data_IF_943645455787
#
_entry.id   IF_943645455787
#
_cell.length_a   1.000
_cell.length_b   1.000
_cell.length_c   1.000
_cell.angle_alpha   90.00
_cell.angle_beta   90.00
_cell.angle_gamma   90.00
#
_symmetry.space_group_name_H-M   'P 1'
#
loop_
_entity.id
_entity.type
_entity.pdbx_description
1 polymer ?
#
# COMPACT_ATOMS: atom_id res chain seq x y z
N UNK A 1 -32.23 -19.50 14.78
CA UNK A 1 -30.52 -20.47 14.89
C UNK A 1 -29.89 -18.76 14.95
N UNK A 2 -29.00 -18.41 16.33
CA UNK A 2 -28.40 -17.27 16.48
C UNK A 2 -26.60 -17.71 15.72
N UNK A 3 -26.83 -17.11 14.65
CA UNK A 3 -25.21 -17.65 13.46
C UNK A 3 -24.27 -17.18 14.93
N UNK A 4 -24.22 -16.49 15.85
CA UNK A 4 -23.23 -16.28 16.84
C UNK A 4 -23.20 -17.33 17.74
N UNK A 5 -23.52 -18.04 17.86
CA UNK A 5 -23.73 -19.63 18.50
C UNK A 5 -22.42 -20.60 18.04
N UNK A 6 -22.22 -20.61 16.99
CA UNK A 6 -21.49 -21.72 16.14
C UNK A 6 -19.82 -20.85 16.66
N UNK A 7 -18.96 -21.88 17.16
CA UNK A 7 -17.43 -21.45 17.81
C UNK A 7 -16.76 -21.01 16.51
N UNK A 8 -17.34 -21.35 15.47
CA UNK A 8 -16.05 -21.28 13.97
C UNK A 8 -17.07 -20.00 13.27
N UNK A 9 -17.79 -19.87 13.64
CA UNK A 9 -18.18 -18.20 13.60
C UNK A 9 -18.14 -17.60 14.11
N UNK A 10 -17.64 -17.47 15.82
CA UNK A 10 -17.21 -16.36 16.30
C UNK A 10 -15.54 -16.02 16.43
N UNK A 11 -14.66 -17.76 16.29
CA UNK A 11 -13.39 -17.68 15.73
C UNK A 11 -13.35 -16.67 14.10
N UNK A 12 -14.13 -16.87 13.02
CA UNK A 12 -13.58 -16.16 12.14
C UNK A 12 -13.83 -14.66 11.86
N UNK A 13 -15.38 -14.18 12.59
CA UNK A 13 -15.41 -12.77 13.61
C UNK A 13 -14.48 -12.07 13.95
N UNK A 14 -13.69 -13.35 14.85
CA UNK A 14 -12.38 -12.58 15.57
C UNK A 14 -11.28 -12.45 14.77
N UNK A 15 -11.26 -13.39 13.74
CA UNK A 15 -9.88 -13.26 12.80
C UNK A 15 -10.23 -12.30 11.75
N UNK A 16 -11.35 -11.88 11.34
CA UNK A 16 -11.79 -10.97 10.13
C UNK A 16 -11.68 -9.37 10.76
N UNK A 17 -12.05 -9.09 12.07
CA UNK A 17 -12.15 -8.09 12.55
C UNK A 17 -11.07 -7.74 13.08
N UNK A 18 -10.11 -8.56 13.05
CA UNK A 18 -8.22 -8.50 13.77
C UNK A 18 -7.58 -7.68 12.07
N UNK A 19 -7.96 -8.69 11.09
CA UNK A 19 -7.19 -8.32 10.24
C UNK A 19 -7.91 -6.96 8.96
N UNK A 20 -9.09 -6.78 9.79
CA UNK A 20 -9.89 -5.83 8.84
C UNK A 20 -9.56 -4.70 9.44
N UNK A 21 -8.89 -4.64 10.71
CA UNK A 21 -8.16 -3.79 12.01
C UNK A 21 -6.79 -3.13 11.15
N UNK A 22 -5.88 -4.39 10.90
CA UNK A 22 -4.44 -4.57 11.16
C UNK A 22 -4.18 -4.43 9.33
N UNK A 23 -4.64 -5.02 8.32
CA UNK A 23 -4.59 -4.35 7.15
C UNK A 23 -4.26 -2.99 6.45
N UNK A 24 -5.59 -2.15 6.96
CA UNK A 24 -5.69 -0.61 6.45
C UNK A 24 -4.34 0.07 7.61
N UNK A 25 -4.21 -0.50 8.79
CA UNK A 25 -3.33 0.28 9.27
C UNK A 25 -1.90 0.39 8.76
N UNK A 26 -1.30 -0.89 8.21
CA UNK A 26 -0.07 -1.03 7.72
C UNK A 26 -0.36 -0.38 6.10
N UNK A 27 -1.41 -0.91 5.40
CA UNK A 27 -1.64 0.01 3.90
C UNK A 27 -2.12 1.51 4.27
N UNK A 28 -1.60 2.36 5.17
CA UNK A 28 -2.23 3.49 5.50
C UNK A 28 -0.66 3.92 4.81
N UNK A 29 0.41 3.05 5.58
CA UNK A 29 2.20 4.01 5.19
C UNK A 29 2.30 3.58 3.61
N UNK A 30 1.80 1.91 3.11
CA UNK A 30 2.36 1.71 1.78
C UNK A 30 1.37 2.08 0.75
N UNK A 31 0.40 2.90 0.75
CA UNK A 31 -0.24 3.47 0.08
C UNK A 31 0.19 5.03 0.32
N UNK A 32 0.91 5.45 0.98
CA UNK A 32 1.16 6.69 0.97
C UNK A 32 2.84 7.09 0.50
N UNK A 33 3.22 5.68 0.38
CA UNK A 33 4.79 5.46 -0.03
C UNK A 33 4.28 5.40 -1.82
N UNK A 34 3.38 5.09 -2.22
CA UNK A 34 3.02 4.60 -3.60
C UNK A 34 3.24 3.08 -3.84
N UNK A 35 3.64 2.47 -2.80
CA UNK A 35 3.54 0.93 -3.03
C UNK A 35 2.81 -0.33 -2.81
N UNK A 36 1.40 0.67 -3.75
CA UNK A 36 -0.02 -0.27 -3.46
C UNK A 36 0.00 -2.01 -4.25
N UNK A 37 0.81 -2.12 -4.82
CA UNK A 37 1.05 -3.40 -5.60
C UNK A 37 2.17 -4.31 -4.42
N UNK A 38 2.62 -3.75 -3.81
CA UNK A 38 3.82 -4.64 -2.21
C UNK A 38 2.67 -5.62 -1.97
N UNK A 39 1.64 -4.71 -1.56
CA UNK A 39 0.99 -6.31 -0.74
C UNK A 39 0.38 -7.86 -1.46
N UNK A 40 0.35 -7.58 -3.19
CA UNK A 40 0.02 -8.74 -3.93
C UNK A 40 1.33 -9.24 -4.45
N UNK A 41 2.61 -8.45 -4.54
CA UNK A 41 3.97 -9.01 -4.42
C UNK A 41 4.12 -10.09 -3.19
N UNK A 42 4.33 -9.49 -2.09
CA UNK A 42 3.85 -10.26 -0.89
C UNK A 42 3.38 -11.56 -0.74
N UNK A 43 1.83 -11.25 -1.07
CA UNK A 43 1.12 -12.29 -1.33
C UNK A 43 1.34 -13.76 -2.53
N UNK A 44 2.08 -13.29 -2.93
CA UNK A 44 2.82 -14.24 -4.33
C UNK A 44 4.12 -15.31 -3.37
N UNK A 45 4.68 -14.09 -2.85
CA UNK A 45 6.05 -14.85 -2.38
C UNK A 45 5.55 -15.98 -1.28
N UNK A 46 4.24 -15.05 -0.35
CA UNK A 46 3.47 -16.33 0.68
C UNK A 46 2.63 -17.81 0.31
N UNK A 47 2.43 -17.54 -1.27
CA UNK A 47 2.41 -18.79 -1.75
C UNK A 47 4.02 -19.72 -2.43
N UNK A 48 4.88 -19.45 -2.65
CA UNK A 48 5.92 -19.67 -3.09
C UNK A 48 6.34 -20.33 -1.37
N UNK A 49 6.46 -19.82 -0.06
CA UNK A 49 6.28 -20.34 0.84
C UNK A 49 5.51 -21.46 1.34
N UNK A 50 4.07 -21.56 0.94
CA UNK A 50 3.05 -22.62 1.08
C UNK A 50 3.71 -23.78 0.12
N UNK A 51 4.01 -23.48 -1.05
CA UNK A 51 4.49 -24.22 -1.73
C UNK A 51 5.52 -25.34 -1.18
N UNK A 52 6.85 -24.50 -0.80
CA UNK A 52 7.91 -24.78 0.20
C UNK A 52 7.29 -26.32 1.03
N UNK A 53 6.24 -25.03 1.81
CA UNK A 53 5.86 -26.53 3.15
C UNK A 53 5.53 -27.06 2.74
N UNK A 54 4.59 -27.68 1.63
CA UNK A 54 3.87 -28.78 1.05
C UNK A 54 4.65 -29.64 0.37
N UNK A 55 6.25 -29.32 -0.27
CA UNK A 55 7.40 -29.75 -0.77
C UNK A 55 8.14 -30.39 0.38
N UNK A 56 8.26 -29.67 1.42
CA UNK A 56 9.32 -30.04 2.62
C UNK A 56 8.22 -31.02 3.90
N UNK A 57 6.73 -31.06 3.92
CA UNK A 57 6.39 -31.75 4.78
C UNK A 57 6.13 -30.89 5.92
N UNK A 58 6.18 -29.96 5.88
CA UNK A 58 6.16 -28.83 7.09
C UNK A 58 4.73 -27.66 7.35
N UNK A 59 4.79 -27.32 8.34
CA UNK A 59 3.57 -26.62 8.50
C UNK A 59 3.63 -25.22 7.34
N UNK A 60 2.49 -25.27 7.04
CA UNK A 60 2.44 -24.23 5.89
C UNK A 60 2.62 -22.47 6.37
N UNK A 61 2.24 -22.12 7.54
CA UNK A 61 1.66 -20.81 7.90
C UNK A 61 3.26 -20.08 8.75
N UNK A 62 4.07 -20.95 8.92
CA UNK A 62 5.07 -20.21 9.46
C UNK A 62 6.32 -20.10 8.37
N UNK A 63 6.39 -21.56 7.47
CA UNK A 63 6.95 -21.19 5.94
C UNK A 63 6.69 -20.63 5.21
N UNK A 64 5.34 -20.13 5.12
CA UNK A 64 5.05 -18.53 4.67
C UNK A 64 5.48 -17.45 4.74
N UNK A 65 5.29 -17.17 6.74
CA UNK A 65 5.83 -15.73 6.73
C UNK A 65 7.54 -16.15 7.14
N UNK A 66 8.07 -16.95 7.24
CA UNK A 66 9.64 -16.72 6.78
C UNK A 66 9.79 -16.26 5.41
N UNK A 67 9.60 -17.31 4.34
CA UNK A 67 10.06 -16.99 2.87
C UNK A 67 8.97 -15.48 2.60
N UNK A 68 8.31 -14.92 3.02
CA UNK A 68 7.52 -13.69 3.07
C UNK A 68 7.96 -12.63 3.31
N UNK A 69 8.53 -12.69 4.59
CA UNK A 69 9.56 -11.86 5.46
C UNK A 69 11.29 -11.73 4.79
N UNK A 70 11.98 -13.04 4.09
CA UNK A 70 13.20 -12.86 3.55
C UNK A 70 13.16 -12.41 1.95
N UNK A 71 11.73 -12.13 1.41
CA UNK A 71 11.45 -12.08 -0.04
C UNK A 71 11.74 -10.63 -0.01
N UNK A 72 10.25 -10.37 1.34
CA UNK A 72 10.27 -8.86 1.32
C UNK A 72 11.75 -8.20 2.07
N UNK A 73 12.83 -8.35 2.36
CA UNK A 73 13.80 -7.72 3.07
C UNK A 73 14.89 -7.84 1.64
N UNK A 74 14.50 -8.97 1.22
CA UNK A 74 15.56 -8.66 -0.20
C UNK A 74 15.19 -7.83 -1.39
N UNK A 75 14.09 -7.73 -1.47
CA UNK A 75 13.82 -6.69 -2.47
C UNK A 75 13.72 -4.94 -1.61
N UNK A 76 13.53 -4.66 -0.63
CA UNK A 76 13.93 -4.07 0.02
C UNK A 76 15.43 -3.43 0.47
N UNK A 77 16.37 -4.12 0.14
CA UNK A 77 17.65 -4.13 0.30
C UNK A 77 18.26 -3.55 -1.50
N UNK A 78 16.88 -4.69 -2.19
CA UNK A 78 17.70 -4.25 -3.57
C UNK A 78 17.49 -2.82 -3.48
N UNK A 79 15.99 -2.37 -3.64
CA UNK A 79 15.27 -1.07 -3.95
C UNK A 79 16.34 -0.11 -3.20
N UNK A 80 16.89 -0.05 -1.33
CA UNK A 80 17.71 0.59 -1.02
C UNK A 80 18.93 1.03 -1.84
N UNK A 81 19.59 -0.38 -2.77
CA UNK A 81 20.93 -0.12 -3.25
C UNK A 81 20.95 0.75 -4.64
N UNK A 82 19.68 1.34 -5.01
CA UNK A 82 19.15 2.17 -6.11
C UNK A 82 19.46 1.10 -7.88
N UNK A 83 20.29 -0.03 -7.47
CA UNK A 83 20.31 -1.14 -8.72
C UNK A 83 19.14 -1.32 -9.08
N UNK A 84 18.03 -1.28 -8.89
CA UNK A 84 16.89 -1.70 -9.12
C UNK A 84 15.81 -0.77 -9.63
N UNK A 85 14.84 -0.44 -10.42
CA UNK A 85 13.87 0.03 -10.69
C UNK A 85 12.62 -0.79 -9.29
N UNK A 86 11.68 -0.19 -8.57
CA UNK A 86 11.57 -0.61 -7.65
C UNK A 86 9.82 -1.69 -8.13
N UNK A 87 9.43 -1.26 -9.50
CA UNK A 87 8.59 -1.94 -10.15
C UNK A 87 9.04 -3.17 -10.99
N UNK A 88 10.50 -3.29 -11.34
CA UNK A 88 11.09 -4.42 -11.31
C UNK A 88 10.88 -5.70 -10.59
N UNK A 89 11.81 -5.14 -9.33
CA UNK A 89 11.64 -5.81 -7.94
C UNK A 89 10.67 -6.39 -7.51
N UNK A 90 9.82 -6.06 -7.42
CA UNK A 90 7.60 -6.22 -7.09
C UNK A 90 7.56 -7.23 -8.31
N UNK A 91 8.20 -7.17 -10.17
CA UNK A 91 7.15 -7.59 -10.89
C UNK A 91 7.82 -9.21 -10.48
N UNK A 92 9.77 -9.59 -10.05
CA UNK A 92 10.29 -10.61 -10.08
C UNK A 92 9.47 -11.45 -8.58
N UNK A 93 9.39 -10.74 -7.77
CA UNK A 93 8.37 -11.49 -6.70
C UNK A 93 7.44 -11.72 -7.32
N UNK A 94 6.28 -11.10 -7.61
CA UNK A 94 5.04 -11.42 -8.19
C UNK A 94 5.30 -12.61 -9.20
N UNK A 95 5.72 -12.66 -10.23
CA UNK A 95 5.99 -13.55 -11.16
C UNK A 95 6.76 -14.60 -10.67
N UNK A 96 7.70 -14.24 -9.81
CA UNK A 96 8.69 -15.63 -9.13
C UNK A 96 8.15 -16.27 -8.09
N UNK A 97 7.39 -15.50 -7.46
CA UNK A 97 6.25 -15.95 -5.79
C UNK A 97 5.34 -17.30 -6.11
N UNK A 98 4.59 -16.90 -7.73
CA UNK A 98 3.71 -17.78 -7.77
C UNK A 98 4.17 -19.06 -8.39
N UNK A 99 5.01 -18.55 -9.80
CA UNK A 99 5.60 -19.62 -10.14
C UNK A 99 6.03 -20.64 -9.41
N UNK A 100 7.42 -20.38 -8.51
CA UNK A 100 7.90 -21.42 -7.65
C UNK A 100 7.01 -21.91 -7.12
N UNK A 101 5.79 -21.36 -6.19
CA UNK A 101 4.82 -21.75 -5.06
C UNK A 101 3.86 -22.91 -6.10
N UNK A 102 3.53 -22.30 -7.39
CA UNK A 102 2.45 -23.53 -7.62
C UNK A 102 3.36 -24.63 -8.47
N UNK A 103 4.82 -24.55 -9.11
CA UNK A 103 5.67 -25.46 -9.10
C UNK A 103 5.80 -26.65 -7.79
N UNK A 104 6.14 -26.25 -6.79
CA UNK A 104 6.47 -26.74 -5.61
C UNK A 104 5.31 -27.43 -5.29
N UNK A 105 4.29 -26.86 -5.39
CA UNK A 105 3.10 -27.83 -4.64
C UNK A 105 2.68 -28.69 -5.96
N UNK A 106 3.15 -28.62 -6.86
CA UNK A 106 2.92 -29.51 -8.18
C UNK A 106 3.74 -30.65 -8.26
N UNK A 107 5.00 -30.41 -7.60
CA UNK A 107 6.07 -31.56 -6.81
C UNK A 107 5.75 -32.71 -5.87
N UNK A 108 5.02 -31.74 -4.93
CA UNK A 108 4.26 -32.44 -3.67
C UNK A 108 3.37 -32.97 -3.73
N UNK A 109 2.54 -33.17 -5.16
CA UNK A 109 1.34 -33.77 -5.42
C UNK A 109 -0.05 -33.37 -5.55
N UNK A 110 0.58 -32.17 -4.35
CA UNK A 110 -0.92 -31.55 -4.07
C UNK A 110 -1.54 -30.68 -5.30
N UNK A 111 -1.07 -30.17 -6.14
CA UNK A 111 -1.42 -29.37 -7.22
C UNK A 111 -2.11 -27.97 -6.77
N UNK A 112 -2.77 -27.39 -8.14
CA UNK A 112 -3.54 -26.12 -7.88
C UNK A 112 -4.68 -26.29 -6.72
N UNK A 113 -5.29 -27.26 -6.75
CA UNK A 113 -6.20 -27.41 -5.36
C UNK A 113 -5.74 -27.53 -4.16
N UNK A 114 -4.21 -27.74 -3.94
CA UNK A 114 -3.53 -27.60 -2.21
C UNK A 114 -3.90 -25.94 -1.72
N UNK A 115 -3.56 -25.59 -3.00
CA UNK A 115 -3.14 -23.85 -2.67
C UNK A 115 -4.48 -23.68 -2.58
N UNK A 116 -5.76 -23.80 -3.06
CA UNK A 116 -7.01 -22.92 -3.19
C UNK A 116 -7.51 -22.18 -1.61
N UNK A 117 -7.14 -23.22 -0.66
CA UNK A 117 -7.77 -22.93 0.31
C UNK A 117 -7.32 -21.27 0.62
N UNK A 118 -5.73 -21.34 0.41
CA UNK A 118 -4.76 -20.13 0.86
C UNK A 118 -5.14 -18.85 -0.48
N UNK A 119 -5.51 -19.11 -1.66
CA UNK A 119 -5.47 -18.17 -2.43
C UNK A 119 -7.12 -16.97 -2.11
N UNK A 120 -8.14 -18.11 -1.60
CA UNK A 120 -9.28 -17.31 -1.40
C UNK A 120 -9.33 -17.46 0.28
N UNK A 121 -9.08 -17.79 1.12
CA UNK A 121 -8.98 -17.89 2.34
C UNK A 121 -10.14 -18.97 2.31
N UNK A 122 -10.52 -19.66 4.18
CA UNK A 122 -11.55 -20.57 4.44
C UNK A 122 -11.67 -20.17 5.94
N UNK A 123 -12.69 -19.50 6.47
CA UNK A 123 -13.91 -18.99 7.52
C UNK A 123 -13.31 -19.90 8.67
N UNK A 124 -13.44 -21.31 7.85
CA UNK A 124 -14.14 -23.03 8.55
C UNK A 124 -12.26 -23.36 8.82
N UNK A 125 -11.38 -23.03 8.60
CA UNK A 125 -9.90 -23.70 8.56
C UNK A 125 -9.34 -22.27 9.56
N UNK A 126 -9.88 -21.84 10.40
CA UNK A 126 -9.33 -21.13 11.54
C UNK A 126 -9.05 -21.98 12.65
N UNK A 127 -8.14 -22.05 13.13
CA UNK A 127 -8.15 -23.25 14.53
C UNK A 127 -7.79 -21.81 15.74
N UNK A 128 -8.43 -22.57 16.70
CA UNK A 128 -7.68 -21.44 18.31
C UNK A 128 -6.37 -21.14 18.34
N UNK A 129 -5.45 -22.04 17.92
CA UNK A 129 -4.00 -21.59 18.01
C UNK A 129 -3.62 -20.77 16.83
N UNK A 130 -4.32 -20.49 15.66
CA UNK A 130 -4.26 -19.60 14.72
C UNK A 130 -4.71 -18.11 15.63
N UNK A 131 -5.80 -18.01 16.09
CA UNK A 131 -6.68 -16.64 16.84
C UNK A 131 -5.48 -16.03 17.64
N UNK A 132 -4.59 -17.14 18.18
CA UNK A 132 -3.91 -17.04 19.04
C UNK A 132 -2.62 -15.93 18.41
N UNK A 133 -1.87 -16.37 17.60
CA UNK A 133 -1.23 -16.56 16.42
C UNK A 133 -1.76 -14.47 15.78
N UNK A 134 -2.78 -14.70 15.50
CA UNK A 134 -3.33 -13.91 14.48
C UNK A 134 -3.70 -12.47 15.35
N UNK A 135 -4.11 -12.96 16.91
CA UNK A 135 -3.85 -11.74 17.50
C UNK A 135 -2.65 -11.42 18.06
N UNK A 136 -1.94 -11.74 18.30
CA UNK A 136 -0.57 -11.43 19.18
C UNK A 136 -0.26 -10.67 18.29
N UNK A 137 0.06 -11.12 17.24
CA UNK A 137 0.72 -10.25 15.87
C UNK A 137 -0.52 -9.12 15.47
N UNK A 138 -1.78 -8.49 15.51
CA UNK A 138 -2.21 -7.70 15.28
C UNK A 138 -1.83 -6.61 16.12
N UNK A 139 -1.84 -7.34 17.51
CA UNK A 139 -1.54 -5.90 18.78
C UNK A 139 0.58 -5.88 18.60
N UNK A 140 0.94 -6.22 17.75
CA UNK A 140 2.15 -5.91 17.52
C UNK A 140 2.46 -4.83 16.00
N UNK A 141 1.46 -5.32 15.34
CA UNK A 141 1.47 -4.45 14.10
C UNK A 141 0.98 -2.77 14.86
N UNK A 142 -0.29 -2.96 15.52
CA UNK A 142 -1.01 -1.74 16.05
C UNK A 142 0.27 -1.06 17.06
N UNK A 143 0.44 -1.39 18.07
CA UNK A 143 1.94 -1.21 18.50
C UNK A 143 2.22 -0.20 17.89
N UNK A 144 3.59 -0.91 16.34
CA UNK A 144 4.36 -0.42 15.61
C UNK A 144 3.60 0.50 15.13
N UNK A 145 2.40 0.47 14.19
CA UNK A 145 1.75 1.22 13.71
C UNK A 145 1.20 2.95 14.10
N UNK A 146 0.68 2.69 15.82
CA UNK A 146 0.12 3.53 16.35
C UNK A 146 1.36 4.27 17.17
N UNK A 147 2.47 3.49 17.70
CA UNK A 147 3.14 4.12 18.63
C UNK A 147 4.58 4.85 17.41
N UNK A 148 5.15 4.34 16.25
CA UNK A 148 5.62 5.25 15.53
C UNK A 148 5.06 6.46 14.69
N UNK A 149 3.78 6.52 14.82
CA UNK A 149 3.34 6.92 14.11
C UNK A 149 3.98 8.66 13.71
N UNK A 150 4.35 9.31 14.39
CA UNK A 150 5.34 10.57 14.04
C UNK A 150 6.07 10.26 13.28
N UNK A 151 7.22 9.12 13.17
CA UNK A 151 8.01 9.53 12.87
C UNK A 151 7.82 8.49 10.69
N UNK A 152 6.85 7.40 11.38
CA UNK A 152 6.46 7.09 9.87
C UNK A 152 5.89 8.08 9.26
N UNK A 153 4.85 8.71 9.92
CA UNK A 153 4.61 9.92 9.07
C UNK A 153 5.31 11.05 8.27
N UNK A 154 6.62 11.27 9.24
CA UNK A 154 7.71 12.33 8.50
C UNK A 154 8.47 11.12 7.54
N UNK A 155 8.73 10.31 7.62
CA UNK A 155 9.02 9.54 6.32
C UNK A 155 8.21 9.05 4.87
N UNK A 156 6.91 9.19 5.37
CA UNK A 156 6.22 9.22 4.33
C UNK A 156 5.52 11.07 3.58
N UNK A 157 5.81 11.67 4.41
CA UNK A 157 5.81 12.96 3.86
C UNK A 157 7.28 13.18 3.16
N UNK A 158 8.12 12.77 3.50
CA UNK A 158 9.55 13.78 2.74
C UNK A 158 10.26 12.35 3.74
N UNK A 159 11.09 11.95 3.11
CA UNK A 159 12.14 10.72 3.00
C UNK A 159 13.36 11.87 3.47
N UNK A 160 13.62 13.04 2.56
CA UNK A 160 14.37 13.67 3.02
C UNK A 160 15.07 14.24 4.20
N UNK A 161 13.96 15.46 4.44
CA UNK A 161 13.43 15.80 5.47
C UNK A 161 13.30 14.98 6.46
N UNK A 162 13.21 13.56 6.49
CA UNK A 162 13.15 12.65 8.06
C UNK A 162 14.85 12.51 8.19
N UNK A 163 15.30 12.20 7.19
CA UNK A 163 16.68 12.09 7.25
C UNK A 163 17.49 13.23 8.17
N UNK A 164 17.11 14.47 7.57
CA UNK A 164 17.90 15.95 7.88
C UNK A 164 17.33 15.30 9.82
N UNK A 165 16.23 15.21 10.10
CA UNK A 165 15.83 15.21 11.83
C UNK A 165 16.16 14.32 12.37
N UNK A 166 17.59 13.10 12.01
CA UNK A 166 18.06 11.95 12.52
C UNK A 166 17.03 10.47 12.49
N UNK A 167 15.65 10.94 11.94
CA UNK A 167 15.41 9.66 11.47
C UNK A 167 16.30 7.86 10.98
N UNK A 168 16.45 7.21 11.29
CA UNK A 168 16.72 6.19 10.43
C UNK A 168 15.83 5.34 9.01
N UNK A 169 15.42 6.61 8.10
CA UNK A 169 14.92 5.94 7.33
C UNK A 169 14.62 4.53 6.90
N UNK A 170 15.94 4.34 6.49
CA UNK A 170 16.33 2.88 6.05
C UNK A 170 15.87 1.88 6.70
N UNK A 171 16.05 1.66 7.79
CA UNK A 171 15.44 1.09 9.19
C UNK A 171 13.91 1.18 9.68
N UNK A 172 13.13 2.33 9.50
CA UNK A 172 11.52 2.36 9.41
C UNK A 172 10.99 1.62 7.86
N UNK A 173 11.95 1.83 7.47
CA UNK A 173 11.42 1.28 5.47
C UNK A 173 11.51 -0.66 5.49
N UNK A 174 12.73 -0.81 6.01
CA UNK A 174 12.87 -1.89 6.42
C UNK A 174 11.60 -2.76 7.35
N UNK A 175 11.09 -2.15 8.12
CA UNK A 175 10.62 -2.16 8.99
C UNK A 175 9.20 -2.55 8.70
N UNK A 176 8.77 -1.76 7.78
CA UNK A 176 7.36 -1.30 7.44
C UNK A 176 7.00 -2.59 6.50
N UNK A 177 7.96 -3.10 5.65
CA UNK A 177 7.77 -4.05 4.51
C UNK A 177 7.93 -5.12 5.28
N UNK A 178 8.39 -5.63 6.23
CA UNK A 178 8.57 -6.81 7.36
C UNK A 178 7.35 -7.03 7.82
N UNK A 179 6.72 -6.32 8.55
CA UNK A 179 5.62 -6.01 8.98
C UNK A 179 4.22 -6.33 8.38
N UNK A 180 4.34 -5.62 6.78
CA UNK A 180 3.35 -6.04 5.99
C UNK A 180 3.63 -7.22 5.72
N UNK A 181 4.14 -7.73 5.29
CA UNK A 181 4.64 -9.28 4.98
C UNK A 181 3.83 -10.47 5.59
N UNK A 182 4.50 -9.96 7.65
CA UNK A 182 3.73 -10.71 8.28
C UNK A 182 2.13 -10.50 8.50
N UNK A 183 1.88 -9.46 8.09
CA UNK A 183 0.57 -9.02 8.03
C UNK A 183 -0.21 -9.85 7.03
N UNK A 184 0.51 -9.96 5.93
CA UNK A 184 -0.10 -10.65 4.79
C UNK A 184 -0.38 -12.43 4.76
N UNK A 185 0.66 -12.69 5.32
CA UNK A 185 0.68 -13.96 5.82
C UNK A 185 -0.59 -14.70 6.61
N UNK A 186 -0.32 -13.79 7.62
CA UNK A 186 -1.41 -13.91 8.82
C UNK A 186 -2.77 -13.76 8.32
N UNK A 187 -3.14 -12.50 7.78
CA UNK A 187 -4.59 -12.22 6.68
C UNK A 187 -4.96 -13.57 6.00
N UNK A 188 -4.00 -14.43 5.37
CA UNK A 188 -4.02 -15.43 4.23
C UNK A 188 -4.86 -16.29 4.52
N UNK A 189 -4.95 -16.77 5.88
CA UNK A 189 -5.91 -17.97 6.10
C UNK A 189 -7.67 -17.31 6.31
N UNK A 190 -7.75 -15.84 6.43
CA UNK A 190 -9.15 -15.72 6.80
C UNK A 190 -9.61 -14.88 5.73
N UNK A 191 -9.16 -13.83 5.25
CA UNK A 191 -9.65 -13.30 3.56
C UNK A 191 -9.05 -13.68 2.51
N UNK A 192 -7.79 -14.53 2.40
CA UNK A 192 -7.26 -15.36 1.37
C UNK A 192 -6.23 -13.93 0.53
N UNK A 193 -5.32 -15.06 0.21
CA UNK A 193 -4.24 -13.96 -0.21
C UNK A 193 -4.14 -12.98 -0.90
N UNK A 194 -5.21 -13.05 -2.13
CA UNK A 194 -5.46 -12.44 -3.27
C UNK A 194 -6.36 -10.97 -2.84
N UNK A 195 -6.84 -11.28 -1.85
CA UNK A 195 -7.64 -10.34 -1.27
C UNK A 195 -7.72 -9.66 0.04
N UNK A 196 -6.11 -9.93 0.35
CA UNK A 196 -5.35 -9.15 1.49
C UNK A 196 -4.96 -8.23 0.88
N UNK A 197 -4.47 -7.64 -0.04
CA UNK A 197 -4.13 -6.38 -0.46
C UNK A 197 -5.31 -5.18 -0.87
N UNK A 198 -5.73 -5.83 -1.20
CA UNK A 198 -7.71 -5.20 -1.61
C UNK A 198 -7.68 -4.37 -0.31
N UNK A 199 -7.43 -5.59 0.80
CA UNK A 199 -8.19 -4.97 2.00
C UNK A 199 -7.18 -3.70 2.92
N UNK A 200 -5.83 -4.31 2.29
CA UNK A 200 -4.72 -3.03 2.79
C UNK A 200 -5.11 -1.94 1.93
N UNK A 201 -5.76 -1.47 0.71
CA UNK A 201 -5.92 -0.49 0.28
C UNK A 201 -6.61 -0.02 -0.12
N UNK A 202 -7.98 -0.37 -0.25
CA UNK A 202 -9.57 0.03 -1.03
C UNK A 202 -9.86 0.82 0.65
N UNK A 203 -9.75 0.34 1.96
CA UNK A 203 -9.92 1.70 2.93
C UNK A 203 -9.72 2.62 3.09
N UNK A 204 -8.22 2.44 2.62
CA UNK A 204 -6.97 3.67 2.95
C UNK A 204 -7.90 4.29 1.60
N UNK A 205 -7.95 4.25 0.49
CA UNK A 205 -8.52 4.91 -0.31
C UNK A 205 -10.07 5.61 0.20
N UNK A 206 -10.66 5.02 0.42
CA UNK A 206 -12.14 5.30 0.71
C UNK A 206 -12.12 6.28 2.40
N UNK A 207 -11.40 6.02 2.92
CA UNK A 207 -11.13 6.85 4.11
C UNK A 207 -9.99 8.23 3.72
N UNK A 208 -9.58 8.06 2.44
CA UNK A 208 -8.67 9.13 1.62
C UNK A 208 -9.97 10.65 1.98
N UNK A 209 -11.01 9.99 0.94
CA UNK A 209 -12.25 10.80 0.28
C UNK A 209 -12.79 11.44 1.59
N UNK A 210 -13.32 10.78 2.84
CA UNK A 210 -13.72 11.30 3.97
C UNK A 210 -13.36 11.95 5.00
N UNK A 211 -11.68 11.79 5.10
CA UNK A 211 -11.10 12.13 6.35
C UNK A 211 -10.03 12.86 5.92
N UNK A 212 -9.32 14.13 6.49
CA UNK A 212 -8.48 15.16 6.26
C UNK A 212 -7.75 14.61 7.27
N UNK A 213 -5.92 14.68 7.04
CA UNK A 213 -4.91 14.43 8.09
C UNK A 213 -4.86 12.74 8.31
N UNK A 214 -3.23 12.68 8.24
CA UNK A 214 -3.15 11.56 8.53
C UNK A 214 -3.11 10.52 9.75
N UNK A 215 -3.80 11.03 10.39
CA UNK A 215 -4.26 10.26 11.84
C UNK A 215 -5.82 9.65 11.87
N UNK A 216 -6.26 11.01 11.10
CA UNK A 216 -7.80 11.00 10.85
C UNK A 216 -8.19 9.99 9.80
N UNK A 217 -7.45 9.95 9.15
CA UNK A 217 -7.24 8.99 7.51
C UNK A 217 -6.91 7.72 7.96
N UNK A 218 -5.63 7.86 9.10
CA UNK A 218 -5.38 6.27 9.70
C UNK A 218 -6.54 5.64 10.23
N UNK A 219 -7.09 6.36 11.21
CA UNK A 219 -8.29 5.65 11.99
C UNK A 219 -9.59 5.26 11.09
N UNK A 220 -9.79 5.93 10.42
CA UNK A 220 -10.79 5.90 9.36
C UNK A 220 -11.13 4.91 8.64
N UNK A 221 -9.27 4.77 8.15
CA UNK A 221 -9.09 3.47 7.22
C UNK A 221 -9.78 2.01 8.01
N UNK A 222 -8.87 2.29 9.35
CA UNK A 222 -9.42 1.16 9.90
C UNK A 222 -10.55 0.67 10.64
N UNK A 223 -11.74 1.72 10.82
CA UNK A 223 -12.60 1.92 10.91
C UNK A 223 -13.38 0.93 9.52
N UNK A 224 -13.19 1.45 8.65
CA UNK A 224 -13.79 1.29 7.12
C UNK A 224 -13.17 -0.26 7.07
N UNK A 225 -12.26 -0.94 7.13
CA UNK A 225 -11.79 -1.88 6.66
C UNK A 225 -12.44 -3.12 8.01
N UNK A 226 -12.53 -2.94 8.68
CA UNK A 226 -13.68 -3.30 9.92
C UNK A 226 -14.69 -3.70 9.86
N UNK A 227 -15.20 -2.43 9.33
CA UNK A 227 -16.64 -2.84 8.22
C UNK A 227 -17.12 -3.59 7.43
N UNK A 228 -15.92 -3.31 6.48
CA UNK A 228 -16.03 -4.38 5.38
C UNK A 228 -15.49 -5.82 5.47
N UNK A 229 -14.70 -6.40 6.73
CA UNK A 229 -14.35 -7.45 7.46
C UNK A 229 -15.41 -8.31 7.55
N UNK A 230 -15.93 -7.50 8.80
CA UNK A 230 -17.08 -7.63 9.47
C UNK A 230 -18.69 -8.21 8.38
N UNK A 231 -18.92 -6.97 7.94
CA UNK A 231 -19.65 -7.09 7.15
C UNK A 231 -19.31 -7.99 5.66
N UNK A 232 -18.62 -8.29 5.29
CA UNK A 232 -18.33 -8.93 4.18
C UNK A 232 -18.40 -10.58 4.64
N UNK A 233 -17.73 -10.99 6.31
CA UNK A 233 -17.88 -12.01 6.42
C UNK A 233 -19.28 -12.45 7.28
N UNK A 234 -19.80 -11.60 7.30
CA UNK A 234 -21.67 -11.91 7.69
C UNK A 234 -22.40 -12.07 6.19
N UNK A 235 -21.59 -10.86 5.14
CA UNK A 235 -22.73 -11.34 3.70
C UNK A 235 -22.00 -12.72 3.25
N UNK A 236 -20.90 -12.92 3.15
CA UNK A 236 -20.48 -14.24 2.83
C UNK A 236 -20.90 -15.76 2.99
N UNK A 237 -21.59 -15.93 4.62
CA UNK A 237 -22.22 -16.37 4.70
C UNK A 237 -23.55 -16.63 4.76
N UNK A 238 -24.37 -15.56 4.80
CA UNK A 238 -26.11 -15.68 4.00
C UNK A 238 -25.82 -16.26 2.78
N UNK A 239 -24.80 -15.65 1.88
CA UNK A 239 -24.91 -16.11 0.73
C UNK A 239 -24.43 -16.55 -0.05
N UNK A 240 -23.91 -17.83 0.91
CA UNK A 240 -22.60 -18.92 0.65
C UNK A 240 -21.64 -18.77 -0.55
N UNK A 241 -20.54 -17.34 -0.26
CA UNK A 241 -20.20 -17.00 -0.97
C UNK A 241 -18.84 -17.39 -0.54
N UNK A 242 -17.67 -17.37 -1.32
CA UNK A 242 -16.29 -16.56 -1.10
C UNK A 242 -16.15 -15.87 0.15
N UNK A 243 -15.50 -15.86 1.34
CA UNK A 243 -15.43 -14.80 2.43
C UNK A 243 -14.66 -13.22 2.04
N UNK A 244 -13.36 -13.98 1.24
CA UNK A 244 -12.60 -12.94 0.78
C UNK A 244 -13.12 -12.07 -0.32
N UNK A 245 -13.73 -12.72 -1.43
CA UNK A 245 -14.24 -11.86 -2.61
C UNK A 245 -15.51 -11.13 -2.19
N UNK A 246 -16.12 -11.61 -0.98
CA UNK A 246 -17.46 -10.76 -0.30
C UNK A 246 -16.81 -9.52 0.21
N UNK A 247 -16.23 -10.06 0.77
CA UNK A 247 -15.16 -8.84 1.92
C UNK A 247 -15.28 -7.86 1.16
N UNK A 248 -14.00 -7.77 0.31
CA UNK A 248 -13.34 -7.09 -0.71
C UNK A 248 -15.03 -6.23 -1.59
N UNK A 249 -15.80 -6.87 -2.03
CA UNK A 249 -16.88 -6.54 -2.81
C UNK A 249 -17.90 -5.27 -1.75
N UNK A 250 -17.89 -5.54 -0.30
CA UNK A 250 -17.85 -4.27 0.78
C UNK A 250 -17.12 -3.43 0.56
N UNK A 251 -15.53 -3.43 0.78
CA UNK A 251 -14.81 -2.82 0.54
C UNK A 251 -15.45 -1.53 -0.53
N UNK A 252 -15.46 -2.26 -1.54
CA UNK A 252 -15.41 -1.49 -2.94
C UNK A 252 -16.78 -0.50 -2.96
N UNK A 253 -17.57 -1.05 -2.21
CA UNK A 253 -19.36 -0.36 -1.72
C UNK A 253 -19.09 0.85 -1.05
N UNK A 254 -18.26 0.34 0.43
CA UNK A 254 -17.43 1.62 0.75
C UNK A 254 -17.20 2.67 0.23
N UNK A 255 -16.34 2.11 -0.50
CA UNK A 255 -15.25 3.22 -1.12
C UNK A 255 -16.15 3.49 -2.17
N UNK A 256 -16.89 3.33 -3.14
CA UNK A 256 -18.23 4.12 -3.97
C UNK A 256 -18.98 4.78 -3.02
N UNK A 257 -19.20 4.37 -1.97
CA UNK A 257 -20.25 5.48 -1.18
C UNK A 257 -19.35 7.16 -0.36
N UNK A 258 -17.91 6.20 -0.29
CA UNK A 258 -16.76 7.73 0.24
C UNK A 258 -16.99 8.29 -1.00
N UNK A 259 -16.67 7.99 -2.04
CA UNK A 259 -16.49 8.80 -3.18
C UNK A 259 -17.63 9.25 -3.63
N UNK A 260 -18.76 9.63 -3.50
CA UNK A 260 -20.24 9.87 -3.54
C UNK A 260 -20.47 10.78 -2.61
N UNK A 261 -20.19 10.73 -1.16
CA UNK A 261 -20.43 11.39 -0.33
C UNK A 261 -18.99 12.45 -0.28
N UNK A 262 -17.86 12.47 -0.63
CA UNK A 262 -16.69 13.32 -0.34
C UNK A 262 -16.96 14.38 -1.77
N UNK A 263 -17.42 13.53 -3.13
CA UNK A 263 -17.75 14.82 -3.73
C UNK A 263 -18.72 16.33 -3.23
N UNK A 264 -19.87 16.02 -2.40
CA UNK A 264 -20.17 17.05 -1.97
C UNK A 264 -19.14 17.44 -0.86
N UNK A 265 -18.39 18.75 -0.57
CA UNK A 265 -17.37 19.56 0.42
C UNK A 265 -18.43 19.56 1.21
N UNK A 266 -18.10 18.99 2.63
CA UNK A 266 -19.18 19.27 4.09
C UNK A 266 -18.37 21.01 4.04
N UNK A 267 -19.21 21.77 4.50
CA UNK A 267 -18.65 23.05 4.64
C UNK A 267 -17.87 23.68 5.73
N UNK A 268 -16.64 23.09 5.53
CA UNK A 268 -15.75 23.18 6.45
C UNK A 268 -14.51 22.42 6.51
N UNK A 269 -14.62 21.61 5.22
CA UNK A 269 -13.21 20.34 5.67
C UNK A 269 -12.85 20.65 3.97
N UNK A 270 -11.72 22.05 4.15
CA UNK A 270 -10.85 22.25 2.64
C UNK A 270 -9.72 21.04 3.06
N UNK A 271 -9.86 20.36 1.60
CA UNK A 271 -8.77 19.53 1.13
C UNK A 271 -7.67 19.98 1.06
N UNK A 272 -6.63 20.03 2.05
CA UNK A 272 -4.71 20.49 1.37
C UNK A 272 -4.63 19.29 0.56
N UNK A 273 -4.58 19.57 -0.84
CA UNK A 273 -4.08 18.78 -1.48
C UNK A 273 -2.55 18.33 -1.08
N UNK A 274 -2.67 17.03 -1.05
CA UNK A 274 -1.25 16.74 -1.21
C UNK A 274 -0.30 17.47 -2.06
N UNK A 275 0.99 18.31 -1.94
CA UNK A 275 1.67 18.61 -2.73
C UNK A 275 2.43 17.30 -3.44
N UNK A 276 1.60 17.13 -4.71
CA UNK A 276 2.85 15.90 -5.38
C UNK A 276 4.19 16.96 -5.54
N UNK A 277 5.07 15.87 -5.19
CA UNK A 277 6.69 16.52 -5.66
C UNK A 277 6.98 16.61 -6.92
N UNK A 278 6.12 16.07 -8.10
CA UNK A 278 6.66 16.28 -9.39
C UNK A 278 4.94 17.44 -9.13
N UNK A 279 5.12 18.49 -8.57
CA UNK A 279 4.05 19.99 -8.73
C UNK A 279 4.46 19.84 -10.57
N UNK A 280 2.97 19.49 -11.49
CA UNK A 280 2.87 19.93 -12.74
C UNK A 280 3.38 21.63 -12.12
N UNK A 281 4.49 22.19 -12.94
CA UNK A 281 4.63 23.42 -13.08
C UNK A 281 3.69 23.90 -13.80
N UNK A 282 2.38 24.62 -12.91
CA UNK A 282 1.43 25.43 -13.27
C UNK A 282 2.64 26.52 -14.43
N UNK A 283 2.05 26.42 -15.35
CA UNK A 283 2.30 27.10 -16.40
C UNK A 283 2.03 28.30 -16.08
N UNK A 284 2.58 29.17 -15.17
CA UNK A 284 2.37 30.76 -14.95
C UNK A 284 2.53 31.07 -16.33
N UNK A 285 1.41 30.76 -17.27
CA UNK A 285 1.26 32.16 -18.46
C UNK A 285 1.60 33.00 -17.97
N UNK A 286 2.49 33.60 -18.23
CA UNK A 286 3.15 34.81 -18.37
C UNK A 286 1.81 35.62 -18.48
N UNK A 287 1.12 35.91 -18.08
CA UNK A 287 -0.21 36.94 -18.58
C UNK A 287 1.24 37.95 -19.48
N UNK A 288 1.08 37.87 -20.82
CA UNK A 288 1.86 39.26 -21.54
C UNK A 288 1.40 40.30 -20.71
N UNK A 289 2.46 41.36 -20.15
CA UNK A 289 2.09 42.38 -19.65
C UNK A 289 1.66 43.18 -20.88
N UNK A 290 0.26 43.22 -20.82
CA UNK A 290 -0.48 44.96 -21.77
C UNK A 290 0.05 45.95 -20.99
N UNK A 291 1.59 46.10 -21.23
CA UNK A 291 2.15 47.23 -20.77
C UNK A 291 3.05 48.08 -21.26
N UNK A 292 2.44 49.17 -21.93
CA UNK A 292 3.85 50.05 -22.86
C UNK A 292 5.15 50.03 -21.74
N UNK A 293 6.12 49.18 -21.97
CA UNK A 293 6.98 49.61 -21.28
C UNK A 293 8.50 50.06 -22.74
N UNK A 294 9.21 50.72 -22.46
CA UNK A 294 9.98 51.68 -22.95
C UNK A 294 10.74 50.52 -24.20
N UNK A 295 10.39 50.87 -25.38
CA UNK A 295 11.02 50.12 -27.12
C UNK A 295 12.77 50.05 -27.05
N UNK A 296 12.83 49.78 -27.08
CA UNK A 296 14.38 49.63 -28.00
C UNK A 296 15.39 49.68 -26.75
N UNK A 297 16.16 48.73 -25.97
CA UNK A 297 17.48 48.43 -25.26
C UNK A 297 17.96 47.37 -26.81
N UNK A 298 19.01 47.34 -27.39
CA UNK A 298 19.61 46.09 -28.00
C UNK A 298 19.88 45.22 -27.67
N UNK A 299 18.82 44.25 -27.43
CA UNK A 299 19.12 43.02 -27.33
C UNK A 299 19.98 42.09 -28.29
N UNK A 300 21.34 42.24 -27.76
CA UNK A 300 22.73 41.35 -28.03
C UNK A 300 22.93 39.88 -27.90
N UNK A 301 22.45 39.18 -28.67
CA UNK A 301 22.42 37.83 -28.61
C UNK A 301 24.13 37.36 -28.79
N UNK A 302 24.30 36.88 -27.26
CA UNK A 302 25.62 36.22 -27.08
C UNK A 302 25.67 34.66 -27.02
N UNK A 303 26.67 34.39 -28.07
CA UNK A 303 27.19 32.57 -28.45
C UNK A 303 27.66 32.00 -27.10
N UNK A 304 26.88 31.16 -26.40
CA UNK A 304 27.15 30.73 -24.93
C UNK A 304 27.09 28.87 -25.45
N UNK A 305 28.07 28.21 -25.70
CA UNK A 305 28.05 27.06 -26.56
C UNK A 305 27.52 26.32 -27.61
N UNK A 306 26.54 25.86 -27.38
CA UNK A 306 25.63 25.60 -28.75
C UNK A 306 24.57 26.31 -28.81
N UNK A 307 24.01 27.37 -28.35
CA UNK A 307 23.07 28.12 -27.96
C UNK A 307 23.21 29.48 -27.63
N UNK A 308 22.03 30.29 -28.37
CA UNK A 308 22.24 31.79 -28.26
C UNK A 308 21.05 32.18 -26.94
N UNK A 309 21.91 33.01 -26.03
CA UNK A 309 21.53 33.74 -24.20
C UNK A 309 21.34 35.03 -25.44
N UNK A 310 19.79 35.45 -24.95
CA UNK A 310 19.54 37.37 -24.84
C UNK A 310 19.77 37.48 -23.35
N UNK A 311 20.35 39.10 -23.57
CA UNK A 311 20.87 39.24 -22.58
C UNK A 311 19.42 41.03 -22.31
N UNK A 312 19.17 40.44 -21.11
CA UNK A 312 18.29 42.03 -20.80
C UNK A 312 18.46 42.33 -19.62
N UNK A 313 18.83 43.33 -18.92
CA UNK A 313 19.38 44.13 -18.57
C UNK A 313 20.94 43.68 -17.67
N UNK A 314 20.96 43.13 -16.50
CA UNK A 314 21.88 42.59 -15.95
C UNK A 314 21.80 41.00 -16.15
N UNK A 315 20.80 40.45 -17.00
CA UNK A 315 19.82 39.00 -16.68
C UNK A 315 20.30 38.18 -18.01
N UNK A 316 20.96 37.16 -17.68
CA UNK A 316 20.94 36.38 -19.39
C UNK A 316 19.90 35.47 -19.34
N UNK A 317 18.98 35.04 -20.83
CA UNK A 317 18.24 34.16 -20.60
C UNK A 317 18.81 33.52 -21.79
N UNK A 318 18.49 31.87 -21.45
CA UNK A 318 19.09 30.62 -22.66
C UNK A 318 17.27 30.36 -23.16
N UNK A 319 17.36 30.24 -24.06
CA UNK A 319 16.20 29.26 -25.22
C UNK A 319 16.57 28.11 -24.76
N UNK A 320 15.81 26.91 -24.31
CA UNK A 320 16.20 25.69 -24.03
C UNK A 320 14.53 24.85 -24.26
N UNK A 321 14.51 24.79 -25.74
CA UNK A 321 12.87 23.97 -26.59
C UNK A 321 11.84 25.15 -26.06
N UNK A 322 11.17 25.01 -25.36
CA UNK A 322 9.76 26.15 -25.37
C UNK A 322 9.88 26.83 -24.46
N UNK A 323 11.04 27.15 -23.47
CA UNK A 323 10.57 28.16 -22.22
C UNK A 323 12.31 28.54 -22.27
N UNK A 324 12.25 29.60 -21.62
CA UNK A 324 13.73 30.47 -21.24
C UNK A 324 14.32 29.99 -19.44
N UNK A 325 15.34 29.79 -19.80
CA UNK A 325 15.98 29.48 -18.27
C UNK A 325 17.12 31.01 -17.94
N UNK A 326 16.85 31.26 -16.86
CA UNK A 326 17.70 32.20 -16.58
C UNK A 326 18.97 32.00 -15.34
N UNK A 327 20.21 32.01 -16.33
CA UNK A 327 20.87 32.25 -15.61
C UNK A 327 22.07 32.98 -15.11
#
# INVERSE_FOLDING_TARGET
MNIFSYPFMQRALLAALLSGLVAPAIGMYIVQRRLSLLGDGLGHVAIMGVGLALLTGTAPLPMAVVTCVAGSVAVELLRQSGKTSGDLGLAVLFYGGIASGVMMAGIAGQGPAGLSAYLFGALTSVSESDLWVIAALAVAVLVFSLGLLPRLFAVCADEDFARVLGIRVKLLNLLVVVIASVTVTLSMRTVGLLLISALMVIPVAASQQLFTGFRATLLGAMGIGVLAALGGTFGSYHWNTATGATIVMVAIALLGIATLTGTFPAPGLRFIPFVSPHGKKKRILAEEPTGTGPRSGNVVPIQHGDHLDRVVGNRRHALHGDHYDEH
#
